data_IF_759546935417
#
_entry.id   IF_759546935417
#
_cell.length_a   1.000
_cell.length_b   1.000
_cell.length_c   1.000
_cell.angle_alpha   90.00
_cell.angle_beta   90.00
_cell.angle_gamma   90.00
#
_symmetry.space_group_name_H-M   'P 1'
#
loop_
_entity.id
_entity.type
_entity.pdbx_description
1 polymer ?
#
# COMPACT_ATOMS: atom_id res chain seq x y z
N UNK A 1 -11.35 -26.55 -15.34
CA UNK A 1 -11.88 -27.71 -13.86
C UNK A 1 -12.15 -26.93 -13.11
N UNK A 2 -12.97 -26.69 -12.25
CA UNK A 2 -13.63 -25.97 -11.55
C UNK A 2 -13.37 -26.52 -10.21
N UNK A 3 -12.74 -25.28 -9.63
CA UNK A 3 -12.72 -26.02 -7.94
C UNK A 3 -13.01 -24.32 -7.05
N UNK A 4 -14.70 -24.75 -7.37
CA UNK A 4 -15.21 -24.21 -5.99
C UNK A 4 -15.16 -24.98 -4.59
N UNK A 5 -13.92 -24.34 -3.88
CA UNK A 5 -13.59 -24.17 -2.43
C UNK A 5 -14.95 -23.85 -1.94
N UNK A 6 -16.20 -24.30 -1.22
CA UNK A 6 -17.04 -23.91 -0.67
C UNK A 6 -16.90 -22.88 0.43
N UNK A 7 -17.54 -21.21 0.24
CA UNK A 7 -17.21 -20.61 0.91
C UNK A 7 -18.04 -21.20 2.66
N UNK A 8 -17.07 -20.55 3.94
CA UNK A 8 -17.49 -21.39 5.34
C UNK A 8 -18.77 -20.56 5.68
N UNK A 9 -19.38 -21.62 6.13
CA UNK A 9 -20.98 -21.30 6.47
C UNK A 9 -20.88 -20.05 7.26
N UNK A 10 -21.67 -19.30 6.90
CA UNK A 10 -22.80 -17.92 7.61
C UNK A 10 -22.81 -17.94 9.12
N UNK A 11 -22.15 -18.92 10.27
CA UNK A 11 -22.67 -19.09 11.64
C UNK A 11 -21.09 -18.88 12.17
N UNK A 12 -20.14 -18.15 12.04
CA UNK A 12 -19.22 -17.51 12.76
C UNK A 12 -19.20 -16.30 13.30
N UNK A 13 -19.67 -16.34 14.40
CA UNK A 13 -20.04 -15.42 15.97
C UNK A 13 -18.87 -14.42 15.10
N UNK A 14 -19.50 -13.49 14.80
CA UNK A 14 -19.45 -11.55 14.17
C UNK A 14 -18.39 -11.02 15.67
N UNK A 15 -17.03 -11.74 15.69
CA UNK A 15 -16.45 -11.40 16.76
C UNK A 15 -16.34 -9.04 16.95
N UNK A 16 -16.31 -8.52 17.81
CA UNK A 16 -16.64 -6.93 17.64
C UNK A 16 -14.85 -6.73 17.34
N UNK A 17 -14.91 -5.66 16.50
CA UNK A 17 -13.64 -5.27 15.93
C UNK A 17 -12.81 -4.74 17.08
N UNK A 18 -11.77 -5.55 17.33
CA UNK A 18 -10.45 -5.05 18.30
C UNK A 18 -10.15 -3.01 17.82
N UNK A 19 -10.11 -2.52 19.38
CA UNK A 19 -10.43 -0.97 19.71
C UNK A 19 -8.72 -0.18 19.67
N UNK A 20 -7.93 -1.63 20.53
CA UNK A 20 -6.44 -1.33 20.87
C UNK A 20 -5.53 -0.47 18.91
N UNK A 21 -6.72 -0.99 17.93
CA UNK A 21 -6.29 -0.38 16.43
C UNK A 21 -7.02 0.36 15.96
N UNK A 22 -6.52 1.59 14.87
CA UNK A 22 -7.37 1.79 13.76
C UNK A 22 -7.04 1.62 12.39
N UNK A 23 -7.68 2.20 11.54
CA UNK A 23 -7.55 2.70 9.94
C UNK A 23 -7.34 3.57 9.87
N UNK A 24 -6.38 3.95 8.12
CA UNK A 24 -5.76 4.98 7.82
C UNK A 24 -7.00 6.08 7.71
N UNK A 25 -6.52 7.47 8.27
CA UNK A 25 -7.37 8.41 8.10
C UNK A 25 -8.94 8.65 8.78
N UNK A 26 -8.51 7.76 9.94
CA UNK A 26 -9.85 7.72 11.04
C UNK A 26 -9.81 8.59 12.24
N UNK A 27 -9.25 9.74 11.88
CA UNK A 27 -9.02 10.61 12.81
C UNK A 27 -10.44 11.90 12.54
N UNK A 28 -10.93 12.25 13.66
CA UNK A 28 -11.93 13.07 13.70
C UNK A 28 -11.69 14.33 12.77
N UNK A 29 -10.23 14.78 12.80
CA UNK A 29 -9.56 16.15 12.40
C UNK A 29 -8.19 16.37 11.96
N UNK A 30 -7.69 17.08 11.05
CA UNK A 30 -6.47 17.23 11.06
C UNK A 30 -5.59 17.82 11.88
N UNK A 31 -4.64 17.34 12.91
CA UNK A 31 -4.38 18.11 13.68
C UNK A 31 -3.21 19.45 13.27
N UNK A 32 -3.02 19.80 12.03
CA UNK A 32 -2.33 20.72 11.16
C UNK A 32 -3.23 21.52 10.38
N UNK A 33 -3.17 23.03 10.81
CA UNK A 33 -4.38 24.41 10.61
C UNK A 33 -4.73 24.29 8.62
N UNK A 34 -3.07 24.35 8.77
CA UNK A 34 -3.19 24.10 6.77
C UNK A 34 -3.24 23.15 6.01
N UNK A 35 -3.31 21.80 6.58
CA UNK A 35 -3.93 20.49 5.43
C UNK A 35 -4.81 20.88 5.29
N UNK A 36 -4.98 20.01 3.54
CA UNK A 36 -6.04 20.48 3.08
C UNK A 36 -6.53 21.52 1.88
N UNK A 37 -5.26 22.37 2.34
CA UNK A 37 -5.55 23.35 1.70
C UNK A 37 -4.76 23.77 0.33
N UNK A 38 -5.11 24.23 -0.64
CA UNK A 38 -4.54 24.01 -2.42
C UNK A 38 -3.45 24.94 -2.23
N UNK A 39 -2.42 24.33 -2.44
CA UNK A 39 -1.17 25.15 -2.69
C UNK A 39 -0.90 25.16 -4.22
N UNK A 40 -0.99 24.47 -5.00
CA UNK A 40 -0.93 25.15 -6.75
C UNK A 40 -1.64 24.09 -7.30
N UNK A 41 -1.93 24.08 -8.28
CA UNK A 41 -2.39 23.35 -9.79
C UNK A 41 -1.13 23.32 -10.80
N UNK A 42 -1.48 22.06 -11.58
CA UNK A 42 -1.20 22.19 -12.76
C UNK A 42 -1.97 21.47 -14.11
N UNK A 43 -1.44 22.22 -14.68
CA UNK A 43 -2.47 22.77 -16.09
C UNK A 43 -1.47 22.49 -17.43
N UNK A 44 -1.90 22.17 -18.63
CA UNK A 44 -1.59 22.35 -20.01
C UNK A 44 -1.38 23.86 -20.42
N UNK A 45 -0.20 23.80 -21.15
CA UNK A 45 0.07 25.39 -21.60
C UNK A 45 -0.73 25.97 -22.63
N UNK A 46 -1.56 24.75 -23.27
CA UNK A 46 -1.88 25.33 -24.75
C UNK A 46 -3.51 26.12 -24.51
N UNK A 47 -3.37 27.13 -25.37
CA UNK A 47 -4.24 28.36 -24.83
C UNK A 47 -5.65 28.49 -25.74
N UNK A 48 -5.96 26.91 -26.40
CA UNK A 48 -6.86 26.86 -27.15
C UNK A 48 -8.14 25.12 -26.10
N UNK A 49 -7.50 25.29 -25.44
CA UNK A 49 -8.20 24.28 -24.57
C UNK A 49 -8.97 24.68 -23.36
N UNK A 50 -10.31 24.74 -23.16
CA UNK A 50 -11.18 25.15 -22.14
C UNK A 50 -10.57 24.69 -21.02
N UNK A 51 -10.13 24.67 -19.62
CA UNK A 51 -10.04 24.15 -18.07
C UNK A 51 -10.70 22.97 -17.88
N UNK A 52 -12.16 23.00 -18.94
CA UNK A 52 -13.21 21.76 -19.04
C UNK A 52 -12.88 20.28 -20.01
N UNK A 53 -11.63 20.61 -20.63
CA UNK A 53 -11.44 19.66 -21.88
C UNK A 53 -10.28 18.86 -21.59
N UNK A 54 -9.23 19.47 -20.33
CA UNK A 54 -8.52 18.65 -19.80
C UNK A 54 -7.99 19.07 -17.94
N UNK A 55 -7.69 17.87 -17.23
CA UNK A 55 -7.76 17.80 -15.84
C UNK A 55 -6.88 19.26 -15.52
N UNK A 56 -7.41 20.03 -15.06
CA UNK A 56 -6.93 20.82 -13.62
C UNK A 56 -6.14 20.10 -12.72
N UNK A 57 -4.71 19.73 -12.25
CA UNK A 57 -4.80 19.09 -11.31
C UNK A 57 -4.28 19.69 -10.03
N UNK A 58 -5.30 19.60 -9.18
CA UNK A 58 -5.04 20.27 -7.83
C UNK A 58 -4.14 19.80 -7.11
N UNK A 59 -2.83 20.61 -6.20
CA UNK A 59 -1.86 20.00 -5.16
C UNK A 59 -2.26 20.62 -4.15
N UNK A 60 -2.71 19.93 -2.77
CA UNK A 60 -2.74 19.78 -1.73
C UNK A 60 -1.96 20.16 -0.42
N UNK A 61 -1.48 20.75 0.60
CA UNK A 61 -0.86 20.86 1.72
C UNK A 61 -1.62 19.81 2.44
N UNK A 62 -0.54 18.54 2.87
CA UNK A 62 -1.15 17.52 3.44
C UNK A 62 -0.19 17.11 4.75
N UNK A 63 -0.37 16.76 5.99
CA UNK A 63 0.70 16.48 7.24
C UNK A 63 1.28 15.00 6.83
N UNK A 64 1.10 14.48 5.71
CA UNK A 64 1.23 13.09 5.67
C UNK A 64 0.80 12.19 6.99
N UNK A 65 0.19 12.40 7.56
CA UNK A 65 0.07 12.07 9.22
C UNK A 65 -1.09 10.70 8.49
N UNK A 66 -0.57 9.43 9.11
CA UNK A 66 -1.31 7.81 8.97
C UNK A 66 -2.79 8.02 9.53
N UNK A 67 -3.25 9.19 10.66
CA UNK A 67 -4.62 8.89 11.14
C UNK A 67 -5.37 10.15 10.28
N UNK A 68 -4.95 10.97 9.93
CA UNK A 68 -5.12 12.18 9.08
C UNK A 68 -6.35 11.93 8.18
N UNK A 69 -7.19 12.30 8.21
CA UNK A 69 -8.20 12.66 7.20
C UNK A 69 -8.04 12.96 5.74
N UNK A 70 -7.27 13.94 5.88
CA UNK A 70 -6.73 14.35 4.44
C UNK A 70 -5.08 14.49 4.05
N UNK A 71 -4.68 13.60 5.13
CA UNK A 71 -3.31 13.69 4.83
C UNK A 71 -2.93 11.76 4.84
N UNK A 72 -3.81 10.99 4.69
CA UNK A 72 -3.72 9.35 5.22
C UNK A 72 -2.84 8.91 3.45
N UNK A 73 -3.77 9.59 2.51
CA UNK A 73 -3.27 8.89 1.35
C UNK A 73 -1.43 9.22 0.65
N UNK A 74 -1.46 10.58 1.34
CA UNK A 74 0.19 10.92 1.00
C UNK A 74 0.90 10.09 1.54
N UNK A 75 0.26 9.54 3.12
CA UNK A 75 1.11 8.88 3.70
C UNK A 75 1.23 7.15 3.39
N UNK A 76 0.35 6.76 2.72
CA UNK A 76 0.04 5.66 2.08
C UNK A 76 1.17 5.30 0.80
N UNK A 77 1.10 6.54 0.05
CA UNK A 77 1.67 6.45 -1.27
C UNK A 77 3.59 6.57 -1.15
N UNK A 78 4.00 7.65 -0.10
CA UNK A 78 4.76 7.64 0.48
C UNK A 78 5.41 6.05 1.02
N UNK A 79 5.09 5.41 1.44
CA UNK A 79 5.24 3.62 1.88
C UNK A 79 4.94 2.61 0.95
N UNK A 80 3.98 2.62 -0.13
CA UNK A 80 4.07 2.38 -1.07
C UNK A 80 4.94 2.82 -1.71
N UNK A 81 5.82 3.71 -2.06
CA UNK A 81 6.54 4.10 -3.07
C UNK A 81 8.66 2.75 -2.05
N UNK A 82 8.26 3.18 -0.55
CA UNK A 82 9.45 2.63 -0.05
C UNK A 82 9.09 1.40 -0.15
N UNK A 83 7.38 0.88 -0.01
CA UNK A 83 7.87 -0.99 -0.39
C UNK A 83 8.53 -1.31 -1.99
N UNK A 84 8.16 -0.64 -2.88
CA UNK A 84 8.04 -0.56 -4.70
C UNK A 84 9.51 -0.76 -4.53
N UNK A 85 10.57 0.64 -3.73
CA UNK A 85 11.89 0.41 -4.53
C UNK A 85 12.67 -0.41 -3.46
N UNK A 86 12.11 -1.06 -2.32
CA UNK A 86 13.07 -1.84 -1.40
C UNK A 86 12.65 -3.25 -2.38
N UNK A 87 11.56 -4.08 -2.97
CA UNK A 87 11.00 -4.86 -3.42
C UNK A 87 11.46 -5.02 -4.82
N UNK A 88 12.14 -3.85 -5.58
CA UNK A 88 12.04 -4.07 -6.91
C UNK A 88 13.46 -3.76 -7.06
N UNK A 89 14.29 -2.99 -6.76
CA UNK A 89 15.42 -2.60 -6.70
C UNK A 89 16.44 -3.60 -6.18
N UNK A 90 15.67 -3.56 -4.51
CA UNK A 90 16.71 -4.65 -3.62
C UNK A 90 16.51 -5.98 -4.37
N UNK A 91 15.70 -6.45 -4.77
CA UNK A 91 15.79 -7.25 -6.01
C UNK A 91 16.74 -7.63 -7.00
N UNK A 92 17.06 -6.42 -7.76
CA UNK A 92 18.32 -6.66 -9.14
C UNK A 92 19.36 -6.09 -8.06
N UNK A 93 19.84 -5.94 -6.76
CA UNK A 93 20.78 -5.95 -5.94
C UNK A 93 21.09 -7.06 -6.00
N UNK A 94 20.29 -8.24 -5.33
CA UNK A 94 20.35 -9.61 -5.04
C UNK A 94 20.51 -10.23 -6.40
N UNK A 95 20.17 -10.17 -7.73
CA UNK A 95 20.28 -10.42 -9.01
C UNK A 95 22.14 -10.38 -9.33
N UNK A 96 22.35 -8.78 -9.30
CA UNK A 96 23.86 -8.93 -9.45
C UNK A 96 24.82 -9.77 -8.28
N UNK A 97 24.16 -10.23 -7.67
CA UNK A 97 24.92 -11.53 -6.49
C UNK A 97 24.52 -12.59 -7.00
N UNK A 98 24.33 -13.09 -8.48
CA UNK A 98 24.04 -13.85 -8.71
C UNK A 98 22.62 -14.82 -7.81
N UNK A 99 22.03 -14.16 -7.04
CA UNK A 99 20.63 -15.14 -6.69
C UNK A 99 19.03 -14.40 -7.29
N UNK A 100 18.38 -15.29 -7.86
CA UNK A 100 17.59 -15.13 -8.43
C UNK A 100 16.43 -15.50 -7.30
N UNK A 101 15.34 -14.18 -6.92
CA UNK A 101 14.58 -14.50 -5.79
C UNK A 101 13.44 -15.46 -6.34
N UNK A 102 12.82 -14.58 -7.73
CA UNK A 102 11.82 -14.62 -8.48
C UNK A 102 10.74 -13.61 -8.45
N UNK A 103 9.95 -13.63 -8.45
CA UNK A 103 8.75 -12.72 -8.98
C UNK A 103 8.42 -11.78 -7.66
N UNK A 104 8.11 -10.31 -7.21
CA UNK A 104 7.31 -10.60 -6.04
C UNK A 104 5.99 -10.85 -6.33
N UNK A 105 5.75 -11.31 -5.26
CA UNK A 105 3.90 -12.02 -4.79
C UNK A 105 3.30 -11.14 -3.93
N UNK A 106 1.62 -11.09 -4.45
CA UNK A 106 1.08 -10.66 -2.42
C UNK A 106 0.82 -12.27 -2.57
N UNK A 107 1.00 -12.49 -1.42
CA UNK A 107 0.53 -13.35 -0.57
C UNK A 107 -0.35 -13.15 0.71
N UNK A 108 -1.32 -13.97 1.48
CA UNK A 108 -1.97 -13.24 2.48
C UNK A 108 -1.83 -14.16 3.49
N UNK A 109 -1.08 -14.61 4.42
CA UNK A 109 -1.11 -15.55 5.51
C UNK A 109 -2.15 -15.08 6.66
N UNK A 110 -2.79 -16.16 7.71
CA UNK A 110 -4.02 -16.14 8.23
C UNK A 110 -3.89 -16.95 9.37
N UNK A 111 -3.81 -16.74 10.53
CA UNK A 111 -3.67 -17.53 12.09
C UNK A 111 -5.54 -18.86 11.44
N UNK A 112 -5.11 -19.90 12.28
CA UNK A 112 -6.08 -20.51 12.27
C UNK A 112 -7.52 -20.05 13.23
N UNK A 113 -8.63 -20.57 12.94
CA UNK A 113 -9.64 -19.39 13.89
C UNK A 113 -9.77 -19.37 15.21
N UNK A 114 -9.56 -20.72 15.31
CA UNK A 114 -9.13 -21.05 17.08
C UNK A 114 -8.20 -20.30 17.84
N UNK A 115 -7.31 -19.43 17.26
CA UNK A 115 -6.27 -18.75 17.45
C UNK A 115 -6.23 -17.52 17.24
N UNK A 116 -7.03 -17.13 16.53
CA UNK A 116 -7.40 -15.75 16.19
C UNK A 116 -7.22 -14.63 17.47
N UNK A 117 -8.16 -15.27 18.86
CA UNK A 117 -8.50 -14.37 19.68
C UNK A 117 -6.83 -13.80 20.47
N UNK A 118 -6.01 -14.43 20.59
CA UNK A 118 -4.37 -14.63 21.18
C UNK A 118 -3.83 -13.07 20.33
N UNK A 119 -4.60 -12.98 19.52
CA UNK A 119 -4.09 -11.48 18.49
C UNK A 119 -5.04 -10.12 18.64
N UNK A 120 -5.90 -10.23 19.67
CA UNK A 120 -6.46 -9.23 20.07
C UNK A 120 -6.10 -8.24 20.96
N UNK A 121 -5.08 -7.87 20.75
CA UNK A 121 -4.11 -7.17 21.53
C UNK A 121 -2.86 -6.41 21.04
N UNK A 122 -2.49 -5.20 21.71
CA UNK A 122 -0.96 -5.00 21.24
C UNK A 122 0.08 -6.11 20.85
N UNK A 123 0.28 -6.77 22.26
CA UNK A 123 1.23 -7.97 22.09
C UNK A 123 1.54 -9.02 21.25
N UNK A 124 -0.07 -9.09 21.05
CA UNK A 124 -0.85 -9.94 20.23
C UNK A 124 -0.55 -9.70 18.94
N UNK A 125 -0.68 -8.49 18.36
CA UNK A 125 -0.71 -7.79 17.04
C UNK A 125 1.05 -7.88 16.77
N UNK A 126 2.04 -7.92 17.78
CA UNK A 126 3.24 -7.86 17.26
C UNK A 126 3.45 -9.49 17.28
N UNK A 127 3.11 -10.44 17.89
CA UNK A 127 2.97 -11.86 17.68
C UNK A 127 2.55 -12.34 16.62
N UNK A 128 1.35 -11.68 15.69
CA UNK A 128 1.01 -12.00 14.75
C UNK A 128 1.94 -11.72 13.65
N UNK A 129 2.72 -10.56 13.60
CA UNK A 129 3.80 -10.33 12.74
C UNK A 129 4.69 -11.81 12.58
N UNK A 130 4.94 -11.94 13.96
CA UNK A 130 6.01 -12.43 13.91
C UNK A 130 6.03 -14.14 12.96
N UNK A 131 4.55 -14.59 13.76
CA UNK A 131 4.65 -16.09 13.14
C UNK A 131 3.92 -16.08 11.76
N UNK A 132 3.36 -14.85 10.94
CA UNK A 132 3.19 -14.80 9.57
C UNK A 132 4.50 -15.24 8.90
N UNK A 133 5.85 -14.11 9.44
CA UNK A 133 7.12 -14.51 8.24
C UNK A 133 7.72 -15.81 8.90
N UNK A 134 7.17 -16.39 9.60
CA UNK A 134 8.18 -17.87 10.05
C UNK A 134 7.01 -18.62 9.21
N UNK A 135 5.81 -18.28 9.37
CA UNK A 135 4.95 -19.38 8.17
C UNK A 135 5.02 -18.97 6.99
N UNK A 136 5.37 -17.54 6.62
CA UNK A 136 5.96 -17.42 4.80
C UNK A 136 7.48 -18.45 4.75
N UNK A 137 8.26 -18.42 5.61
CA UNK A 137 9.45 -18.72 5.60
C UNK A 137 9.41 -20.38 5.01
N UNK A 138 8.63 -20.75 5.94
CA UNK A 138 8.30 -22.50 5.85
C UNK A 138 7.50 -22.82 4.54
N UNK A 139 6.63 -21.90 4.52
CA UNK A 139 6.06 -21.86 2.90
C UNK A 139 6.89 -21.62 1.68
N UNK A 140 8.39 -21.53 2.17
CA UNK A 140 8.90 -21.05 1.04
C UNK A 140 9.12 -19.59 0.24
N UNK A 141 9.14 -18.69 0.93
CA UNK A 141 9.24 -17.59 0.95
C UNK A 141 11.00 -16.80 1.22
N UNK A 142 11.27 -16.08 0.48
CA UNK A 142 12.50 -15.50 1.07
C UNK A 142 12.92 -14.13 1.68
N UNK A 143 11.45 -13.52 1.86
CA UNK A 143 11.32 -12.48 2.50
C UNK A 143 10.61 -11.38 1.70
N UNK A 144 10.72 -10.34 2.30
CA UNK A 144 9.54 -9.12 1.67
C UNK A 144 9.12 -8.18 2.81
N UNK A 145 7.85 -7.23 2.72
CA UNK A 145 7.72 -6.36 3.89
C UNK A 145 6.01 -6.58 4.43
N UNK A 146 6.03 -7.28 5.22
CA UNK A 146 4.84 -7.68 5.94
C UNK A 146 4.07 -6.40 6.54
N UNK A 147 2.24 -6.55 6.27
CA UNK A 147 1.47 -5.00 6.31
C UNK A 147 0.45 -5.78 7.28
N UNK A 148 0.42 -6.06 8.26
CA UNK A 148 -0.67 -6.68 9.06
C UNK A 148 -2.31 -5.91 9.37
N UNK A 149 -3.35 -6.81 8.95
CA UNK A 149 -4.44 -6.36 9.02
C UNK A 149 -5.58 -7.15 10.04
N UNK A 150 -6.16 -6.27 11.03
CA UNK A 150 -6.55 -7.27 11.68
C UNK A 150 -8.17 -7.17 12.12
N UNK A 151 -8.63 -6.85 10.41
CA UNK A 151 -10.01 -7.02 10.43
C UNK A 151 -10.83 -7.49 8.80
N UNK A 152 -11.57 -7.86 8.22
CA UNK A 152 -12.06 -8.37 7.05
C UNK A 152 -13.35 -7.63 6.73
N UNK A 153 -14.00 -7.00 5.69
CA UNK A 153 -14.62 -6.46 5.42
C UNK A 153 -15.77 -8.05 5.71
N UNK A 154 -17.12 -7.81 5.99
CA UNK A 154 -18.25 -8.61 5.74
C UNK A 154 -18.34 -9.02 4.48
N UNK A 155 -19.10 -10.32 4.25
CA UNK A 155 -19.13 -10.71 3.09
C UNK A 155 -20.38 -9.90 2.57
N UNK A 156 -21.51 -9.79 3.72
CA UNK A 156 -22.90 -9.19 2.96
C UNK A 156 -22.41 -7.30 2.43
N UNK A 157 -21.76 -6.49 3.66
CA UNK A 157 -21.24 -5.11 3.46
C UNK A 157 -20.56 -5.32 1.55
N UNK A 158 -19.66 -6.35 1.35
CA UNK A 158 -19.07 -6.23 0.24
C UNK A 158 -20.05 -6.02 -1.19
N UNK A 159 -21.03 -7.22 -0.98
CA UNK A 159 -21.99 -7.14 -1.95
C UNK A 159 -22.86 -5.59 -2.07
N UNK A 160 -23.05 -5.06 -0.90
CA UNK A 160 -23.98 -3.45 -0.84
C UNK A 160 -22.77 -2.78 -1.40
N UNK A 161 -21.48 -2.79 -1.17
CA UNK A 161 -20.40 -1.48 -1.74
C UNK A 161 -20.53 -1.93 -3.02
N UNK A 162 -20.59 -3.26 -3.67
CA UNK A 162 -20.45 -2.95 -4.65
C UNK A 162 -21.81 -2.90 -5.66
N UNK A 163 -22.72 -2.93 -5.31
CA UNK A 163 -24.19 -2.50 -5.70
C UNK A 163 -24.11 -0.33 -5.82
N UNK A 164 -23.06 -0.01 -4.85
CA UNK A 164 -23.20 1.52 -5.04
C UNK A 164 -21.74 1.80 -5.67
N UNK A 165 -20.89 0.59 -6.65
CA UNK A 165 -20.32 1.13 -7.63
C UNK A 165 -18.82 0.77 -7.00
N UNK A 166 -18.06 0.61 -5.58
CA UNK A 166 -17.13 0.10 -4.99
C UNK A 166 -16.61 -1.10 -5.07
N UNK A 167 -15.12 -1.21 -5.88
CA UNK A 167 -14.43 -2.38 -6.08
C UNK A 167 -14.77 -2.86 -7.07
N UNK A 168 -15.85 -2.42 -8.60
CA UNK A 168 -16.47 -2.64 -9.64
C UNK A 168 -15.44 -1.36 -10.43
N UNK A 169 -14.52 -1.81 -11.28
CA UNK A 169 -13.69 -0.89 -12.00
C UNK A 169 -12.95 0.64 -11.89
N UNK A 170 -13.14 1.27 -12.30
CA UNK A 170 -11.24 2.27 -11.41
C UNK A 170 -12.51 3.79 -11.25
N UNK A 171 -14.04 3.78 -11.31
CA UNK A 171 -14.87 5.36 -11.31
C UNK A 171 -14.92 5.46 -9.68
N UNK A 172 -15.28 4.56 -8.52
CA UNK A 172 -15.45 4.09 -7.10
C UNK A 172 -14.14 4.16 -6.44
N UNK A 173 -13.29 3.70 -6.85
CA UNK A 173 -12.00 3.29 -6.46
C UNK A 173 -12.58 1.73 -5.42
N UNK A 174 -11.67 1.47 -4.85
CA UNK A 174 -11.74 0.26 -4.02
C UNK A 174 -12.30 -0.10 -3.12
N UNK A 175 -12.75 -1.45 -2.79
CA UNK A 175 -13.84 -1.58 -1.97
C UNK A 175 -13.61 -0.84 -0.59
N UNK A 176 -12.18 -0.39 0.15
CA UNK A 176 -12.18 -0.12 1.02
C UNK A 176 -12.45 1.66 1.13
N UNK A 177 -12.57 2.45 -0.30
CA UNK A 177 -12.40 3.56 -0.61
C UNK A 177 -13.80 3.71 0.24
N UNK A 178 -14.83 2.99 -0.01
CA UNK A 178 -16.75 2.97 0.20
C UNK A 178 -16.48 2.91 2.00
N UNK A 179 -15.48 2.46 2.14
CA UNK A 179 -15.45 2.46 3.85
C UNK A 179 -14.95 3.64 4.54
N UNK A 180 -13.79 4.01 3.76
CA UNK A 180 -13.55 5.89 4.01
C UNK A 180 -14.53 6.84 3.89
N UNK A 181 -15.45 6.63 2.49
CA UNK A 181 -16.59 7.32 2.26
C UNK A 181 -18.12 7.23 3.18
N UNK A 182 -17.98 6.40 3.94
CA UNK A 182 -19.11 5.86 5.00
C UNK A 182 -20.38 5.68 3.59
N UNK A 183 -20.20 4.41 2.57
CA UNK A 183 -20.89 4.50 1.06
C UNK A 183 -22.14 4.28 1.50
N UNK A 184 -22.55 3.54 2.84
CA UNK A 184 -23.81 2.74 3.49
C UNK A 184 -23.85 3.35 4.38
N UNK A 185 -23.53 4.77 4.78
CA UNK A 185 -24.17 5.17 5.68
C UNK A 185 -24.12 4.73 7.24
N UNK A 186 -23.12 3.72 7.30
CA UNK A 186 -23.33 3.13 9.01
C UNK A 186 -22.39 4.17 10.20
N UNK A 187 -21.87 4.69 9.63
CA UNK A 187 -21.64 6.11 10.33
C UNK A 187 -20.18 6.13 11.10
N UNK A 188 -19.46 4.37 10.89
CA UNK A 188 -18.20 4.82 11.47
C UNK A 188 -17.42 3.07 10.76
N UNK A 189 -16.58 3.12 10.37
CA UNK A 189 -15.93 1.71 9.63
C UNK A 189 -15.84 0.23 10.29
N UNK A 190 -15.87 0.68 11.94
CA UNK A 190 -15.83 -0.61 12.46
C UNK A 190 -17.66 -1.34 12.19
N UNK A 191 -18.18 -0.70 11.96
CA UNK A 191 -19.92 -1.09 11.72
C UNK A 191 -19.47 -2.06 10.05
N UNK A 192 -18.50 -2.13 8.89
CA UNK A 192 -18.29 -2.81 7.91
C UNK A 192 -17.16 -3.80 7.93
N UNK A 193 -16.41 -4.19 9.52
CA UNK A 193 -15.46 -5.39 9.71
C UNK A 193 -15.68 -5.88 10.58
N UNK A 194 -15.49 -7.22 10.88
CA UNK A 194 -15.34 -8.32 11.31
C UNK A 194 -13.40 -8.41 11.84
N UNK A 195 -13.47 -9.10 12.94
CA UNK A 195 -11.97 -9.34 13.41
C UNK A 195 -12.02 -10.68 12.97
N UNK A 196 -10.37 -10.32 12.01
CA UNK A 196 -10.18 -11.40 11.39
C UNK A 196 -8.96 -11.21 11.03
N UNK A 197 -7.84 -11.41 11.82
CA UNK A 197 -6.30 -11.18 11.75
C UNK A 197 -5.60 -11.77 11.07
N UNK A 198 -5.03 -11.49 9.88
CA UNK A 198 -4.07 -11.73 8.70
C UNK A 198 -2.87 -10.79 8.37
N UNK A 199 -2.24 -11.51 7.77
CA UNK A 199 -0.85 -10.91 7.14
C UNK A 199 -0.48 -10.65 5.96
N UNK A 200 -0.70 -9.17 5.28
CA UNK A 200 -0.28 -9.10 3.96
C UNK A 200 1.07 -9.42 3.45
N UNK A 201 1.89 -10.09 2.70
CA UNK A 201 3.37 -10.31 2.56
C UNK A 201 3.40 -9.75 1.12
N UNK A 202 3.93 -8.45 0.79
CA UNK A 202 4.54 -8.19 -0.66
C UNK A 202 6.52 -8.77 -0.44
N UNK A 203 6.41 -9.83 -1.37
CA UNK A 203 7.43 -10.43 -1.25
C UNK A 203 8.19 -11.86 -2.36
N UNK A 204 9.27 -12.06 -1.86
CA UNK A 204 9.99 -13.21 -3.33
C UNK A 204 9.77 -14.57 -2.25
N UNK A 205 10.54 -15.62 -3.18
CA UNK A 205 10.58 -16.99 -3.09
C UNK A 205 9.81 -17.80 -3.80
N UNK A 206 9.72 -19.17 -3.16
CA UNK A 206 9.01 -20.06 -4.44
C UNK A 206 8.27 -20.92 -3.26
N UNK A 207 6.46 -20.95 -3.53
CA UNK A 207 5.78 -21.43 -2.13
C UNK A 207 5.49 -23.31 -2.72
N UNK A 208 5.38 -23.76 -1.34
CA UNK A 208 5.31 -25.28 -1.69
C UNK A 208 3.58 -24.78 -1.74
N UNK A 209 3.22 -26.36 -1.81
CA UNK A 209 1.15 -26.15 -1.82
C UNK A 209 0.94 -25.84 -1.00
N UNK A 210 -0.49 -25.10 -0.93
CA UNK A 210 -0.84 -24.22 0.06
C UNK A 210 -1.58 -25.37 1.31
N UNK A 211 -2.09 -26.57 0.35
CA UNK A 211 -2.94 -27.69 1.26
C UNK A 211 -1.79 -28.60 1.93
N UNK A 212 -0.59 -28.44 1.66
CA UNK A 212 0.39 -29.23 2.08
C UNK A 212 0.94 -28.72 3.33
N UNK A 213 0.95 -27.39 3.34
CA UNK A 213 1.03 -26.14 4.13
C UNK A 213 0.46 -26.29 5.48
N UNK A 214 -0.77 -26.13 4.97
CA UNK A 214 -2.22 -26.24 6.01
C UNK A 214 -2.34 -27.50 6.67
N UNK A 215 -2.33 -28.49 6.35
CA UNK A 215 -2.03 -29.96 6.65
C UNK A 215 -0.80 -29.81 7.90
N UNK A 216 -0.11 -29.31 7.76
CA UNK A 216 1.36 -29.22 8.75
C UNK A 216 1.36 -28.45 9.92
N UNK A 217 0.62 -27.15 9.41
CA UNK A 217 0.56 -25.98 10.18
C UNK A 217 -0.62 -25.48 10.97
N UNK A 218 -1.65 -25.63 10.28
CA UNK A 218 -3.01 -25.49 10.97
C UNK A 218 -3.27 -23.78 10.18
N UNK A 219 -2.08 -23.00 9.69
CA UNK A 219 -2.32 -21.74 9.11
C UNK A 219 -2.45 -21.66 7.73
N UNK A 220 -3.41 -21.25 6.93
CA UNK A 220 -3.65 -21.20 5.33
C UNK A 220 -3.03 -19.74 4.62
N UNK A 221 -1.96 -19.62 3.62
CA UNK A 221 -2.13 -18.49 2.84
C UNK A 221 -2.76 -18.44 1.62
N UNK A 222 -2.93 -17.96 1.01
CA UNK A 222 -3.65 -17.31 -0.14
C UNK A 222 -2.71 -16.83 -1.00
N UNK A 223 -2.49 -17.23 -2.20
CA UNK A 223 -1.40 -16.56 -3.07
C UNK A 223 -2.22 -15.51 -4.11
N UNK A 224 -2.18 -14.25 -3.91
CA UNK A 224 -2.99 -13.34 -4.73
C UNK A 224 -1.87 -13.01 -6.62
N UNK A 225 -1.09 -13.71 -6.42
CA UNK A 225 -0.66 -14.07 -7.74
C UNK A 225 1.06 -12.95 -8.12
N UNK A 226 1.70 -12.49 -9.14
CA UNK A 226 2.69 -12.35 -9.02
C UNK A 226 2.13 -10.80 -9.35
N UNK A 227 3.62 -9.66 -9.02
CA UNK A 227 3.59 -8.51 -9.18
C UNK A 227 4.27 -8.21 -10.94
N UNK A 228 3.78 -8.47 -11.67
CA UNK A 228 5.07 -8.35 -13.00
C UNK A 228 5.61 -6.85 -13.33
N UNK A 229 5.04 -6.04 -12.60
CA UNK A 229 5.52 -4.40 -13.19
C UNK A 229 5.70 -3.29 -11.46
N UNK A 230 6.84 -2.42 -11.89
CA UNK A 230 6.77 -1.46 -10.52
C UNK A 230 5.38 -0.99 -10.45
N UNK A 231 4.59 -0.32 -11.01
CA UNK A 231 3.28 0.06 -10.76
C UNK A 231 2.36 -0.89 -10.24
N UNK A 232 2.12 -2.00 -10.48
CA UNK A 232 1.45 -3.04 -9.80
C UNK A 232 2.55 -3.19 -8.49
N UNK A 233 2.88 -3.19 -8.33
CA UNK A 233 3.90 -3.36 -6.51
C UNK A 233 3.12 -2.16 -5.76
N UNK A 234 3.69 -0.80 -6.59
CA UNK A 234 3.19 0.43 -5.57
C UNK A 234 1.76 -0.04 -5.36
N UNK A 235 0.97 0.15 -6.70
CA UNK A 235 -1.11 -0.15 -6.31
C UNK A 235 -0.96 -1.33 -5.29
N UNK A 236 -0.58 -2.22 -5.73
CA UNK A 236 -0.73 -3.54 -4.36
C UNK A 236 -0.56 -2.87 -3.11
N UNK A 237 0.84 -2.20 -3.02
CA UNK A 237 1.39 -2.01 -1.35
C UNK A 237 0.38 -0.55 -0.77
N UNK A 238 -0.34 0.25 -1.86
CA UNK A 238 -0.81 1.33 -1.32
C UNK A 238 -2.33 0.81 -1.27
N UNK A 239 -3.17 0.07 -1.89
CA UNK A 239 -4.32 -0.75 -1.65
C UNK A 239 -4.24 -1.25 -0.26
N UNK A 240 -3.45 -2.05 -0.12
CA UNK A 240 -3.14 -2.84 0.99
C UNK A 240 -2.61 -1.94 2.51
N UNK A 241 -2.09 -0.81 2.34
CA UNK A 241 -2.07 0.21 3.27
C UNK A 241 -3.36 1.01 3.59
N UNK A 242 -4.32 1.47 2.57
CA UNK A 242 -5.30 1.75 2.98
C UNK A 242 -5.96 1.25 3.94
N UNK A 243 -6.26 0.05 4.60
CA UNK A 243 -6.93 -0.44 5.22
C UNK A 243 -5.65 -1.06 6.24
N UNK A 244 -4.69 -0.89 6.63
CA UNK A 244 -3.78 -1.43 7.53
C UNK A 244 -4.24 -1.17 8.86
N UNK A 245 -3.89 -2.04 9.79
CA UNK A 245 -4.32 -1.95 11.05
C UNK A 245 -3.19 -1.02 11.89
N UNK A 246 -3.56 0.06 12.27
CA UNK A 246 -2.38 1.38 12.71
C UNK A 246 -2.28 1.58 14.44
N UNK A 247 -1.56 0.22 14.95
CA UNK A 247 -1.31 0.60 16.17
C UNK A 247 -0.07 1.30 16.62
N UNK A 248 -0.08 2.00 17.85
CA UNK A 248 0.73 2.64 18.48
C UNK A 248 1.88 2.70 18.88
N UNK A 249 3.07 3.21 18.55
CA UNK A 249 4.16 2.58 19.04
C UNK A 249 4.99 1.62 17.55
N UNK A 250 3.87 1.33 16.69
CA UNK A 250 3.72 0.16 15.89
C UNK A 250 4.18 0.76 14.35
N UNK A 251 4.93 0.15 13.61
CA UNK A 251 4.95 0.27 12.33
C UNK A 251 3.97 -0.38 11.22
N UNK A 252 3.43 -0.12 10.69
CA UNK A 252 2.67 -0.77 9.33
C UNK A 252 3.24 -1.37 8.44
N UNK A 253 4.67 -1.20 8.17
CA UNK A 253 5.81 -1.78 7.05
C UNK A 253 6.53 -2.58 8.07
N UNK A 254 6.51 -4.04 8.20
CA UNK A 254 7.75 -4.50 8.97
C UNK A 254 8.13 -5.54 7.74
N UNK A 255 9.80 -5.25 7.38
CA UNK A 255 10.74 -5.61 6.34
C UNK A 255 11.27 -6.82 7.24
N UNK A 256 11.46 -8.01 6.59
CA UNK A 256 12.03 -9.28 6.77
C UNK A 256 12.70 -10.42 5.82
N UNK A 257 13.44 -11.22 6.05
CA UNK A 257 14.12 -12.21 5.44
C UNK A 257 15.17 -11.29 4.77
N UNK A 258 15.21 -11.83 3.52
CA UNK A 258 16.23 -11.17 2.49
C UNK A 258 15.76 -9.36 2.33
N UNK A 259 15.08 -8.77 2.28
CA UNK A 259 14.94 -6.89 2.22
C UNK A 259 14.43 -7.00 3.84
N UNK A 260 14.98 -7.24 5.04
CA UNK A 260 15.23 -6.53 6.30
C UNK A 260 16.55 -5.84 6.14
N UNK A 261 16.69 -4.77 7.17
CA UNK A 261 17.79 -3.69 7.30
C UNK A 261 19.01 -4.01 7.27
N UNK A 262 19.20 -5.49 7.89
CA UNK A 262 20.37 -6.07 8.25
C UNK A 262 20.66 -7.02 7.01
N UNK A 263 19.99 -7.43 6.11
CA UNK A 263 20.23 -8.28 4.89
C UNK A 263 20.45 -7.25 3.83
N UNK A 264 19.76 -6.22 3.29
CA UNK A 264 19.87 -5.46 2.36
C UNK A 264 19.47 -3.66 2.70
N UNK A 265 20.51 -2.87 2.57
CA UNK A 265 21.02 -1.45 2.99
C UNK A 265 20.81 -0.57 1.85
N UNK A 266 20.23 0.91 1.71
CA UNK A 266 20.19 1.65 0.92
C UNK A 266 21.15 2.30 0.50
N UNK A 267 22.11 2.56 -0.53
CA UNK A 267 23.21 2.66 -0.81
C UNK A 267 22.85 4.47 -1.47
N UNK A 268 22.17 4.57 -2.49
CA UNK A 268 21.85 5.58 -3.05
C UNK A 268 20.47 6.10 -3.24
N UNK A 269 20.24 7.47 -3.59
CA UNK A 269 18.91 7.60 -4.45
C UNK A 269 18.86 8.44 -5.25
N UNK A 270 18.93 8.20 -6.98
CA UNK A 270 18.71 8.25 -8.44
C UNK A 270 17.97 9.47 -8.57
N UNK A 271 17.49 10.64 -8.85
CA UNK A 271 16.42 11.14 -9.08
C UNK A 271 17.02 11.65 -10.69
N UNK A 272 15.81 11.02 -11.51
CA UNK A 272 15.90 11.94 -13.02
C UNK A 272 14.61 12.99 -12.60
N UNK A 273 14.34 13.97 -13.48
CA UNK A 273 12.73 14.46 -14.13
C UNK A 273 13.37 15.50 -15.13
N UNK A 274 12.24 14.35 -15.79
CA UNK A 274 11.76 15.01 -17.17
C UNK A 274 10.38 16.07 -17.23
N UNK A 275 10.29 16.85 -17.98
CA UNK A 275 9.65 17.99 -18.29
C UNK A 275 8.30 16.70 -18.22
N UNK A 276 6.94 17.18 -17.54
CA UNK A 276 5.59 16.53 -17.75
C UNK A 276 5.11 17.13 -19.00
N UNK A 277 4.39 16.52 -20.46
CA UNK A 277 3.70 17.02 -21.58
C UNK A 277 2.39 16.11 -21.30
N UNK A 278 1.09 16.99 -21.82
CA UNK A 278 -0.07 16.66 -21.95
C UNK A 278 0.10 15.66 -23.34
N UNK A 279 -1.18 15.08 -22.89
CA UNK A 279 -1.90 14.02 -24.54
C UNK A 279 -1.76 14.79 -25.40
N UNK A 280 -1.88 16.21 -25.17
CA UNK A 280 -1.75 16.77 -26.91
C UNK A 280 -0.41 17.42 -27.11
N UNK A 281 0.76 16.53 -25.91
CA UNK A 281 2.17 16.75 -26.51
C UNK A 281 2.65 18.22 -26.13
N UNK A 282 1.61 19.03 -25.84
CA UNK A 282 2.43 20.74 -25.03
C UNK A 282 3.00 20.50 -23.42
N UNK A 283 3.46 21.13 -23.00
CA UNK A 283 4.41 21.33 -21.70
C UNK A 283 3.17 21.78 -21.03
N UNK A 284 3.13 20.81 -19.99
CA UNK A 284 2.41 21.25 -18.38
C UNK A 284 2.93 22.09 -17.37
N UNK A 285 2.26 22.79 -16.97
CA UNK A 285 2.86 23.73 -15.95
C UNK A 285 2.45 24.30 -14.60
N UNK A 286 2.91 24.70 -13.78
CA UNK A 286 2.51 25.12 -12.35
C UNK A 286 1.55 26.59 -12.81
N UNK A 287 0.63 27.02 -12.11
CA UNK A 287 -0.01 27.58 -11.81
C UNK A 287 -0.42 28.00 -10.88
N UNK A 288 -0.64 29.55 -10.21
CA UNK A 288 -0.96 29.93 -8.86
C UNK A 288 -2.26 29.97 -8.52
N UNK A 289 -2.95 29.13 -7.41
CA UNK A 289 -4.32 29.28 -7.01
C UNK A 289 -4.46 29.84 -5.69
N UNK A 290 -5.98 30.13 -5.37
CA UNK A 290 -6.24 30.87 -4.34
C UNK A 290 -6.06 29.10 -2.84
N UNK A 291 -6.53 29.64 -1.93
CA UNK A 291 -7.06 28.40 -1.30
C UNK A 291 -7.88 27.54 -1.47
N UNK A 292 -9.11 27.92 -2.14
CA UNK A 292 -10.10 26.98 -2.17
C UNK A 292 -10.27 26.48 -4.30
N UNK A 293 -9.03 26.76 -4.43
CA UNK A 293 -8.72 25.98 -5.78
C UNK A 293 -8.83 26.90 -6.98
N UNK A 294 -9.45 27.88 -7.08
CA UNK A 294 -9.84 29.00 -8.04
C UNK A 294 -8.16 29.41 -8.27
N UNK A 295 -7.80 29.63 -10.07
CA UNK A 295 -6.68 29.84 -10.16
C UNK A 295 -6.85 31.79 -10.52
N UNK A 296 -5.53 31.68 -10.21
CA UNK A 296 -5.65 33.41 -9.94
C UNK A 296 -5.11 34.38 -10.95
N UNK A 297 -5.11 33.62 -12.22
CA UNK A 297 -4.48 33.86 -13.09
C UNK A 297 -3.97 32.85 -14.85
N UNK A 298 -3.81 33.48 -16.00
CA UNK A 298 -3.25 32.53 -16.63
C UNK A 298 -1.71 31.95 -17.04
N UNK A 299 -0.83 33.25 -16.36
CA UNK A 299 0.19 33.29 -16.49
C UNK A 299 0.83 31.76 -15.21
N UNK A 300 1.53 31.26 -16.07
CA UNK A 300 2.54 30.03 -15.50
C UNK A 300 3.65 30.80 -14.75
N UNK A 301 3.95 29.99 -13.99
CA UNK A 301 5.24 30.09 -12.94
C UNK A 301 5.92 29.21 -13.43
N UNK A 302 7.55 29.76 -13.89
CA UNK A 302 9.16 29.06 -14.71
C UNK A 302 8.63 28.05 -15.38
N UNK A 303 9.74 27.14 -15.53
CA UNK A 303 9.61 25.71 -16.24
C UNK A 303 8.29 24.83 -16.34
N UNK A 304 8.37 23.98 -17.36
CA UNK A 304 6.95 23.12 -17.15
C UNK A 304 7.52 22.27 -15.94
N UNK A 305 6.23 22.24 -15.54
CA UNK A 305 6.36 20.96 -14.34
C UNK A 305 6.78 19.51 -14.91
N UNK A 306 7.65 19.14 -13.56
CA UNK A 306 8.47 17.87 -13.98
C UNK A 306 7.94 16.80 -13.40
N UNK A 307 7.94 15.39 -14.35
CA UNK A 307 7.72 14.41 -13.74
C UNK A 307 9.26 13.69 -13.32
N UNK A 308 8.83 13.08 -11.63
CA UNK A 308 9.71 12.53 -10.93
C UNK A 308 10.19 11.44 -11.34
N UNK A 309 10.78 10.63 -11.82
CA UNK A 309 11.31 9.02 -11.67
C UNK A 309 12.75 9.27 -10.78
N UNK A 310 12.47 8.17 -9.71
CA UNK A 310 13.32 7.51 -8.65
C UNK A 310 13.54 6.08 -8.80
N UNK A 311 15.09 5.78 -8.91
CA UNK A 311 15.73 4.73 -8.39
C UNK A 311 16.88 4.49 -7.40
N UNK A 312 16.49 3.51 -6.36
CA UNK A 312 17.10 3.50 -5.45
C UNK A 312 18.06 2.20 -5.62
N UNK A 313 19.04 2.89 -5.30
CA UNK A 313 20.56 1.81 -5.54
C UNK A 313 20.53 0.73 -4.11
N UNK A 314 20.45 -0.50 -4.19
CA UNK A 314 20.79 -1.39 -2.80
C UNK A 314 22.15 -2.19 -2.72
N UNK A 315 22.26 -2.56 -1.89
CA UNK A 315 23.85 -2.95 -1.77
C UNK A 315 23.05 -4.12 -0.52
N UNK A 316 23.47 -5.99 -0.87
CA UNK A 316 23.33 -7.24 -0.13
C UNK A 316 24.40 -6.74 1.62
N UNK A 317 23.84 -6.71 2.49
CA UNK A 317 25.03 -6.50 3.64
C UNK A 317 25.33 -7.59 4.54
N UNK A 318 26.93 -7.67 3.80
CA UNK A 318 27.52 -8.57 4.32
C UNK A 318 28.86 -8.91 2.73
N UNK A 319 28.73 -8.47 2.18
CA UNK A 319 29.39 -8.50 0.71
C UNK A 319 30.16 -6.84 1.28
N UNK A 320 31.48 -6.43 0.63
CA UNK A 320 31.96 -5.38 0.37
C UNK A 320 31.18 -4.97 -1.01
N UNK A 321 31.27 -3.87 -0.89
CA UNK A 321 30.38 -2.37 -1.95
C UNK A 321 31.15 -3.32 -3.43
N UNK A 322 30.59 -3.81 -4.20
CA UNK A 322 30.52 -3.82 -5.60
C UNK A 322 31.53 -1.99 -6.34
N UNK A 323 32.26 -2.41 -6.61
CA UNK A 323 33.63 -1.22 -6.99
C UNK A 323 34.22 -0.60 -6.23
N UNK A 324 35.15 -0.97 -5.55
CA UNK A 324 35.92 -0.65 -4.56
C UNK A 324 36.83 -0.60 -5.43
N UNK A 325 37.54 0.98 -6.37
CA UNK A 325 38.87 0.94 -6.56
C UNK A 325 39.82 0.04 -5.23
N UNK A 326 41.00 -0.74 -5.13
CA UNK A 326 42.00 -0.54 -4.27
C UNK A 326 42.82 0.47 -4.28
N UNK A 327 42.90 1.58 -3.81
CA UNK A 327 44.35 2.48 -3.82
C UNK A 327 45.26 1.97 -3.22
#
# INVERSE_FOLDING_TARGET
>A
MDYDAAPPSTDEAQHPPAVFATLPGQADECGESECGNVIGAEACSHAEHNPEDHDLRLFYQTCEGRTCPQGFEDWINDRADKALHRLVDGKKAYAEEGKNLGPVKHVIFSPPPEETDAYRNEDGYGQLVRDAYEHAREAGMDGGVAIPHLWRLSDDLKACLRDEGYGIGEENGGLWQGVHDDALGLGHWRTYVTFSPHVHLLGTGYLENAREFNDRTGWVYHNKGKRPSPGSVHSTAAYILSHAALVDGSRALRWWGVFSYNKLAKVEELVRREPKTCECGEPIYEYPTTKDGTRVGWEHRGSPAERVEKTVLYRVVGKPPPGGVQC
#
